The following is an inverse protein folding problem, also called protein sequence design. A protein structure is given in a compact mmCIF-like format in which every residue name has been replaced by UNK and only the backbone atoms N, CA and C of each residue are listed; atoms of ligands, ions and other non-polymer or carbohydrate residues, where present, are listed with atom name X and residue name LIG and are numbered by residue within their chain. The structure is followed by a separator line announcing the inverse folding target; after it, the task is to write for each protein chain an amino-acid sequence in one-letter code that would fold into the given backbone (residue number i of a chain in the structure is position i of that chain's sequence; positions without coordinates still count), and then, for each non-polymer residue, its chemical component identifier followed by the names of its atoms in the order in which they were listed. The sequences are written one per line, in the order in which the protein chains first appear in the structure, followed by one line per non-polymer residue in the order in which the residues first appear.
data_IF_874331399627
#
_entry.id   IF_874331399627
#
_cell.length_a   1.000
_cell.length_b   1.000
_cell.length_c   1.000
_cell.angle_alpha   90.00
_cell.angle_beta   90.00
_cell.angle_gamma   90.00
#
_symmetry.space_group_name_H-M   'P 1'
#
loop_
_entity.id
_entity.type
_entity.pdbx_description
1 polymer ?
#
# COMPACT_ATOMS: atom_id res chain seq x y z
N UNK A 1 20.12 2.07 0.45
CA UNK A 1 18.63 2.51 0.97
C UNK A 1 17.88 1.27 0.15
N UNK A 2 17.49 0.51 0.96
CA UNK A 2 16.59 -0.36 0.77
C UNK A 2 14.76 -0.20 0.03
N UNK A 3 14.76 -0.16 -0.95
CA UNK A 3 13.25 -0.29 -1.69
C UNK A 3 12.73 -1.74 -1.89
N UNK A 4 11.31 -1.67 -1.30
CA UNK A 4 10.66 -2.78 -1.27
C UNK A 4 9.48 -2.68 -2.19
N UNK A 5 8.76 -3.66 -2.96
CA UNK A 5 7.74 -3.41 -4.33
C UNK A 5 6.34 -4.29 -3.13
N UNK A 6 5.80 -3.20 -3.67
CA UNK A 6 4.25 -3.33 -2.60
C UNK A 6 3.10 -3.49 -3.86
N UNK A 7 2.38 -4.79 -3.27
CA UNK A 7 1.59 -4.88 -4.51
C UNK A 7 -0.28 -4.78 -4.57
N UNK A 8 -1.07 -4.30 -5.57
CA UNK A 8 -1.99 -3.87 -5.35
C UNK A 8 -3.15 -3.27 -4.33
N UNK A 9 -4.01 -2.43 -4.47
CA UNK A 9 -4.52 -1.33 -4.04
C UNK A 9 -4.71 -1.02 -2.73
N UNK A 10 -5.00 -2.21 -2.07
CA UNK A 10 -4.79 -2.22 -0.18
C UNK A 10 -3.85 -1.94 0.30
N UNK A 11 -2.65 -2.49 -0.23
CA UNK A 11 -1.46 -2.40 0.26
C UNK A 11 -1.01 -1.16 0.26
N UNK A 12 -1.04 0.12 -1.24
CA UNK A 12 -0.73 0.81 -1.89
C UNK A 12 -1.35 2.17 -0.98
N UNK A 13 -2.87 1.81 -1.23
CA UNK A 13 -3.53 3.00 -0.25
C UNK A 13 -2.85 3.14 1.72
N UNK A 14 -3.01 1.90 1.97
CA UNK A 14 -2.61 1.41 3.27
C UNK A 14 -1.05 2.86 4.18
N UNK A 15 0.07 2.88 2.82
CA UNK A 15 0.72 3.27 2.82
C UNK A 15 0.64 4.87 2.07
N UNK A 16 -0.44 5.42 1.91
CA UNK A 16 -0.39 6.66 1.33
C UNK A 16 -1.49 7.26 2.52
N UNK A 17 -2.07 6.76 3.37
CA UNK A 17 -3.29 7.13 4.26
C UNK A 17 -2.44 7.03 5.45
N UNK A 18 -1.94 5.90 5.77
CA UNK A 18 -1.05 5.87 7.12
C UNK A 18 0.54 6.89 7.21
N UNK A 19 0.99 7.32 6.20
CA UNK A 19 2.51 7.55 5.80
C UNK A 19 3.66 6.71 6.95
N UNK A 20 3.55 5.33 6.59
CA UNK A 20 4.26 4.59 7.18
C UNK A 20 5.44 4.24 6.55
N UNK A 21 5.67 4.91 4.89
CA UNK A 21 6.91 4.31 4.28
C UNK A 21 6.60 5.36 3.27
N UNK A 22 7.83 6.02 2.74
CA UNK A 22 8.00 7.16 2.26
C UNK A 22 7.45 6.15 0.33
N UNK A 23 7.02 6.65 -0.68
CA UNK A 23 6.63 6.36 -1.41
C UNK A 23 7.13 7.20 -2.87
N UNK A 24 8.53 6.39 -3.68
CA UNK A 24 9.23 7.01 -4.60
C UNK A 24 8.19 6.51 -5.91
N UNK A 25 7.58 5.68 -6.03
CA UNK A 25 6.80 5.50 -7.56
C UNK A 25 5.66 4.52 -7.44
N UNK A 26 4.40 4.91 -8.06
CA UNK A 26 3.51 4.18 -8.17
C UNK A 26 3.38 3.76 -9.32
N UNK A 27 3.47 2.28 -9.99
CA UNK A 27 3.42 1.77 -10.92
C UNK A 27 1.60 1.55 -11.13
N UNK A 28 1.08 1.68 -12.61
CA UNK A 28 -0.19 0.96 -12.83
C UNK A 28 0.48 0.20 -14.53
N UNK A 29 -0.24 -0.84 -14.43
CA UNK A 29 -0.01 -0.99 -15.53
C UNK A 29 -1.39 -0.72 -16.87
N UNK A 30 -0.84 -0.39 -17.85
CA UNK A 30 -2.12 0.24 -18.89
C UNK A 30 -2.79 0.19 -19.63
N UNK A 31 -2.42 -1.42 -20.23
CA UNK A 31 -3.33 -1.79 -20.61
C UNK A 31 -4.41 -2.87 -19.91
N UNK A 32 -4.41 -2.76 -18.25
CA UNK A 32 -5.24 -3.04 -17.43
C UNK A 32 -6.28 -1.82 -17.02
N UNK A 33 -5.43 -0.76 -16.67
CA UNK A 33 -6.20 0.72 -16.67
C UNK A 33 -6.79 1.16 -17.62
N UNK A 34 -6.75 0.82 -18.82
CA UNK A 34 -7.19 1.31 -20.29
C UNK A 34 -8.62 0.51 -20.01
N UNK A 35 -8.83 -1.20 -19.98
CA UNK A 35 -9.83 -1.82 -20.09
C UNK A 35 -10.79 -1.29 -18.57
N UNK A 36 -10.31 -1.24 -17.54
CA UNK A 36 -11.00 -1.08 -16.29
C UNK A 36 -11.71 0.58 -16.62
N UNK A 37 -11.03 1.33 -17.51
CA UNK A 37 -11.74 2.56 -17.41
C UNK A 37 -12.35 3.40 -18.53
N UNK A 38 -12.76 2.13 -19.69
CA UNK A 38 -13.54 2.32 -20.57
C UNK A 38 -14.85 1.47 -20.32
N UNK A 39 -14.33 0.55 -19.30
CA UNK A 39 -15.76 -0.07 -18.60
C UNK A 39 -16.66 0.40 -17.84
N UNK A 40 -18.27 0.30 -18.47
CA UNK A 40 -19.35 1.33 -17.34
C UNK A 40 -19.99 -0.21 -16.42
N UNK A 41 -18.62 -1.22 -15.96
CA UNK A 41 -19.57 -1.65 -15.21
C UNK A 41 -18.49 -1.64 -13.73
N UNK A 42 -17.22 -1.26 -13.80
CA UNK A 42 -16.08 -1.37 -13.00
C UNK A 42 -15.63 0.24 -12.60
N UNK A 43 -16.78 0.77 -12.05
CA UNK A 43 -16.87 1.93 -10.86
C UNK A 43 -16.20 1.66 -9.62
N UNK A 44 -16.17 0.56 -8.83
CA UNK A 44 -14.65 0.51 -8.05
C UNK A 44 -13.34 0.99 -8.26
N UNK A 45 -13.20 -0.10 -9.21
CA UNK A 45 -11.48 0.17 -9.64
C UNK A 45 -11.28 1.33 -10.31
N UNK A 46 -12.21 1.72 -10.97
CA UNK A 46 -11.86 3.46 -11.42
C UNK A 46 -12.14 3.91 -10.25
N UNK A 47 -13.00 4.40 -9.63
CA UNK A 47 -12.29 5.29 -7.86
C UNK A 47 -10.75 4.75 -7.58
N UNK A 48 -10.47 3.32 -7.50
CA UNK A 48 -9.08 3.05 -7.19
C UNK A 48 -8.23 3.81 -7.83
N UNK A 49 -8.09 3.84 -8.91
CA UNK A 49 -6.83 4.18 -10.51
C UNK A 49 -7.08 6.08 -10.46
N UNK A 50 -8.21 6.69 -9.80
CA UNK A 50 -8.39 8.17 -9.44
C UNK A 50 -7.71 8.41 -8.18
N UNK A 51 -8.46 7.86 -7.21
CA UNK A 51 -7.54 7.92 -5.59
C UNK A 51 -6.01 7.28 -6.04
N UNK A 52 -5.45 6.64 -6.69
CA UNK A 52 -3.60 6.94 -6.33
C UNK A 52 -3.20 8.19 -7.64
N UNK A 53 -4.03 8.34 -8.97
CA UNK A 53 -3.48 9.49 -9.51
C UNK A 53 -3.61 10.94 -8.76
N UNK A 54 -4.53 11.00 -7.76
CA UNK A 54 -4.75 12.20 -6.75
C UNK A 54 -4.06 12.07 -5.78
N UNK A 55 -3.42 11.29 -5.35
CA UNK A 55 -2.72 11.08 -4.47
C UNK A 55 -1.24 11.94 -4.38
N UNK A 56 -0.52 12.71 -4.82
CA UNK A 56 0.26 13.37 -5.14
C UNK A 56 1.56 12.85 -5.08
N UNK A 57 1.68 11.37 -5.05
CA UNK A 57 2.54 10.48 -5.38
C UNK A 57 2.67 10.78 -7.29
N UNK A 58 4.05 10.28 -7.35
CA UNK A 58 4.30 9.82 -9.03
C UNK A 58 3.60 8.63 -9.43
N UNK A 59 3.01 8.82 -10.66
CA UNK A 59 2.55 7.44 -10.84
C UNK A 59 2.98 6.96 -12.36
N UNK A 60 3.58 6.03 -12.86
CA UNK A 60 4.12 5.64 -13.85
C UNK A 60 3.55 4.31 -14.53
N UNK A 61 2.85 4.90 -15.85
CA UNK A 61 2.14 3.48 -16.75
C UNK A 61 3.08 2.98 -17.09
N UNK A 62 3.04 1.78 -17.15
CA UNK A 62 3.75 0.03 -17.70
C UNK A 62 3.23 -0.37 -18.18
N UNK A 63 4.10 -1.50 -18.99
CA UNK A 63 3.69 -2.78 -20.07
C UNK A 63 2.98 -3.95 -19.12
N UNK A 64 2.11 -4.56 -19.78
CA UNK A 64 1.93 -5.65 -18.98
C UNK A 64 3.35 -6.37 -18.80
N UNK A 65 4.46 -6.50 -19.36
CA UNK A 65 5.50 -7.22 -19.37
C UNK A 65 6.40 -6.65 -18.45
N UNK A 66 6.70 -5.25 -18.42
CA UNK A 66 7.18 -4.42 -17.37
C UNK A 66 6.64 -4.43 -16.05
N UNK A 67 5.30 -4.39 -15.82
CA UNK A 67 4.87 -4.74 -14.27
C UNK A 67 4.80 -5.91 -14.08
N UNK A 68 5.12 -7.13 -15.12
CA UNK A 68 5.66 -8.82 -14.66
C UNK A 68 6.51 -8.55 -13.66
N UNK A 69 7.72 -8.22 -14.28
CA UNK A 69 9.25 -7.72 -13.86
C UNK A 69 9.04 -7.22 -12.28
N UNK A 70 8.07 -5.85 -12.10
CA UNK A 70 7.83 -5.93 -10.50
C UNK A 70 7.36 -6.92 -9.84
N UNK A 71 6.27 -7.30 -10.08
CA UNK A 71 5.58 -8.35 -9.26
C UNK A 71 5.63 -9.69 -9.71
N UNK A 72 5.54 -10.34 -8.92
CA UNK A 72 4.97 -11.86 -9.08
C UNK A 72 3.93 -12.85 -8.93
N UNK A 73 3.26 -12.10 -8.49
CA UNK A 73 2.05 -12.21 -8.96
C UNK A 73 0.32 -11.59 -9.45
N UNK A 74 -0.33 -12.46 -10.14
CA UNK A 74 -1.34 -12.00 -10.89
C UNK A 74 -2.36 -11.80 -10.40
N UNK A 75 -2.05 -11.72 -9.04
CA UNK A 75 -3.30 -10.79 -8.40
C UNK A 75 -3.41 -9.13 -7.97
N UNK A 76 -2.25 -8.61 -8.20
CA UNK A 76 -1.92 -6.99 -8.24
C UNK A 76 -2.73 -6.15 -8.79
N UNK A 77 -4.06 -6.76 -9.30
CA UNK A 77 -4.83 -5.39 -10.17
C UNK A 77 -4.25 -4.38 -10.89
N UNK A 78 -2.95 -5.16 -11.43
CA UNK A 78 -2.05 -3.65 -12.11
C UNK A 78 -1.66 -2.59 -11.06
N UNK A 79 -1.66 -2.70 -9.90
CA UNK A 79 -1.28 -1.63 -9.26
C UNK A 79 -0.12 -2.23 -8.30
N UNK A 80 1.07 -1.13 -8.47
CA UNK A 80 1.95 -1.82 -7.43
C UNK A 80 2.85 -0.39 -6.69
N UNK A 81 3.69 -0.47 -5.81
CA UNK A 81 4.40 0.97 -5.13
C UNK A 81 5.87 0.91 -5.17
N UNK A 82 6.55 1.49 -5.38
CA UNK A 82 7.84 1.44 -4.79
C UNK A 82 8.30 2.08 -3.74
N UNK A 83 8.27 1.74 -2.64
CA UNK A 83 8.78 2.14 -1.04
C UNK A 83 10.23 1.91 -0.78
N UNK A 84 9.74 3.00 0.43
CA UNK A 84 11.01 2.59 1.09
C UNK A 84 11.06 1.69 2.44
N UNK A 85 11.63 2.02 3.65
CA UNK A 85 11.29 1.18 5.02
C UNK A 85 10.94 1.54 5.65
N UNK A 86 9.71 1.01 6.92
CA UNK A 86 8.83 1.05 7.74
C UNK A 86 9.56 2.42 8.64
N UNK A 87 8.52 3.26 8.50
CA UNK A 87 8.40 4.73 8.93
C UNK A 87 8.28 4.01 11.04
N UNK A 88 9.27 4.22 11.71
CA UNK A 88 8.43 4.04 13.53
C UNK A 88 8.41 4.93 13.80
N UNK A 89 7.41 5.21 14.80
CA UNK A 89 7.70 6.35 15.94
C UNK A 89 8.64 6.43 16.91
N UNK A 90 9.39 6.93 17.27
CA UNK A 90 10.58 6.34 18.76
C UNK A 90 10.21 6.52 19.81
N UNK A 91 10.65 5.28 20.61
CA UNK A 91 10.30 5.02 22.10
C UNK A 91 9.78 6.12 22.97
N UNK A 92 10.65 6.93 22.69
CA UNK A 92 10.92 7.72 23.56
C UNK A 92 9.24 8.65 23.47
N UNK A 93 9.22 9.31 22.35
CA UNK A 93 7.81 10.08 21.91
C UNK A 93 6.46 9.19 22.00
N UNK A 94 6.59 7.96 22.05
CA UNK A 94 5.48 7.31 22.35
C UNK A 94 5.07 6.89 24.00
N UNK A 95 6.05 7.12 24.63
CA UNK A 95 6.05 7.31 26.31
C UNK A 95 5.81 7.96 27.02
N UNK A 96 5.86 9.48 26.24
CA UNK A 96 5.75 10.87 26.31
C UNK A 96 4.24 11.01 26.23
N UNK A 97 3.19 10.10 25.38
CA UNK A 97 1.87 10.51 25.24
C UNK A 97 1.32 10.18 27.04
N UNK A 98 0.09 11.57 27.06
CA UNK A 98 -0.30 11.42 28.87
C UNK A 98 -1.57 10.93 28.69
N UNK A 99 -2.20 10.67 27.93
CA UNK A 99 -3.23 10.32 27.68
C UNK A 99 -3.83 9.01 26.70
N UNK A 100 -4.67 7.74 27.06
CA UNK A 100 -4.11 6.91 26.24
C UNK A 100 -3.97 5.41 26.78
N UNK A 101 -3.77 4.43 26.36
CA UNK A 101 -3.27 3.11 26.65
C UNK A 101 -2.47 2.96 25.48
N UNK A 102 -0.75 1.94 26.15
CA UNK A 102 -0.24 1.46 25.23
C UNK A 102 -0.20 -0.17 25.18
N UNK A 103 -0.40 -0.77 24.05
CA UNK A 103 -0.18 -2.06 24.30
C UNK A 103 1.55 -2.66 23.42
N UNK A 104 1.93 -3.47 24.11
CA UNK A 104 2.78 -4.36 23.75
C UNK A 104 2.32 -5.87 22.82
N UNK A 105 2.80 -6.12 21.43
CA UNK A 105 2.31 -7.38 21.50
C UNK A 105 4.10 -7.56 21.04
N UNK A 106 3.75 -8.96 21.60
CA UNK A 106 5.55 -9.64 21.42
C UNK A 106 4.87 -10.92 21.04
N UNK A 107 6.39 -11.71 20.48
CA UNK A 107 5.96 -13.38 19.80
C UNK A 107 5.21 -13.16 18.99
N UNK A 108 4.40 -12.40 18.47
CA UNK A 108 2.98 -12.72 17.84
C UNK A 108 3.77 -13.13 15.56
N UNK A 109 3.84 -14.17 15.89
CA UNK A 109 3.95 -14.68 14.34
C UNK A 109 3.25 -14.72 13.16
N UNK A 110 1.99 -15.19 13.70
CA UNK A 110 0.78 -15.09 12.26
C UNK A 110 0.25 -14.27 12.12
N UNK A 111 0.16 -13.51 11.17
CA UNK A 111 -0.27 -12.63 10.74
C UNK A 111 -1.77 -12.04 11.02
N UNK A 112 -2.32 -13.52 10.98
CA UNK A 112 -3.93 -13.11 11.29
C UNK A 112 -4.16 -13.03 12.69
N UNK A 113 -3.56 -13.71 13.51
CA UNK A 113 -3.64 -13.83 15.14
C UNK A 113 -3.16 -11.71 15.45
N UNK A 114 -1.95 -11.32 14.68
CA UNK A 114 -1.61 -9.76 15.12
C UNK A 114 -3.14 -8.94 14.04
N UNK A 115 -3.23 -9.24 13.42
CA UNK A 115 -4.42 -8.29 13.08
C UNK A 115 -5.82 -8.67 14.15
N UNK A 116 -6.16 -10.12 14.31
CA UNK A 116 -6.88 -9.90 15.75
C UNK A 116 -6.96 -9.31 16.86
N UNK A 117 -5.49 -9.56 17.10
CA UNK A 117 -4.99 -8.48 19.00
C UNK A 117 -5.37 -7.16 18.22
N UNK A 118 -4.90 -6.43 16.71
CA UNK A 118 -5.11 -4.89 17.07
C UNK A 118 -6.58 -4.80 17.17
N UNK A 119 -7.30 -5.59 16.24
CA UNK A 119 -8.82 -5.32 16.28
C UNK A 119 -9.44 -5.29 17.94
N UNK A 120 -9.13 -6.08 18.29
CA UNK A 120 -9.82 -6.55 20.01
C UNK A 120 -8.87 -5.00 21.15
N UNK A 121 -7.95 -4.26 20.36
CA UNK A 121 -7.38 -3.41 21.17
C UNK A 121 -8.96 -2.14 21.41
#
# INVERSE_FOLDING_TARGET
MNKTILSGFISVKSVIESHSREIYKIYIEQSRYDKIMNSDLRVPEQRQYSALLNSGSECVFVTEEEFSKLVDNNNAGGIAAEVGERIFTPSEEVLSIRNGYIAILDGIEDPFNFAYALRSL
#
